data_IF_009215546697
#
_entry.id   IF_009215546697
#
_cell.length_a   1.000
_cell.length_b   1.000
_cell.length_c   1.000
_cell.angle_alpha   90.00
_cell.angle_beta   90.00
_cell.angle_gamma   90.00
#
_symmetry.space_group_name_H-M   'P 1'
#
loop_
_entity.id
_entity.type
_entity.pdbx_description
1 polymer ?
#
# COMPACT_ATOMS: atom_id res chain seq x y z
N UNK A 1 10.71 -6.95 2.83
CA UNK A 1 10.89 -5.89 2.07
C UNK A 1 12.52 -5.91 1.37
N UNK A 2 12.67 -6.41 0.23
CA UNK A 2 14.21 -6.24 0.06
C UNK A 2 14.28 -4.84 -0.82
N UNK A 3 15.62 -4.41 -0.26
CA UNK A 3 16.22 -3.07 -0.50
C UNK A 3 17.16 -2.88 -1.69
N UNK A 4 17.34 -1.69 -2.03
CA UNK A 4 18.08 -1.17 -2.68
C UNK A 4 19.06 0.41 -2.40
N UNK A 5 20.00 0.44 -2.50
CA UNK A 5 20.85 1.47 -2.31
C UNK A 5 20.70 2.56 -3.33
N UNK A 6 20.49 4.04 -2.90
CA UNK A 6 19.52 5.22 -3.65
C UNK A 6 20.81 5.55 -5.00
N UNK A 7 21.99 5.09 -4.32
CA UNK A 7 22.98 5.08 -5.80
C UNK A 7 23.30 4.00 -6.85
N UNK A 8 22.11 3.24 -6.98
CA UNK A 8 22.17 2.11 -7.86
C UNK A 8 20.44 2.14 -8.33
N UNK A 9 20.26 3.52 -8.01
CA UNK A 9 18.71 4.05 -8.63
C UNK A 9 19.12 4.22 -9.80
N UNK A 10 18.49 5.08 -10.76
CA UNK A 10 18.45 5.38 -12.45
C UNK A 10 18.69 6.99 -11.90
N UNK A 11 19.25 8.20 -12.60
CA UNK A 11 19.10 9.32 -12.26
C UNK A 11 17.87 10.33 -12.34
N UNK A 12 17.29 9.68 -13.26
CA UNK A 12 16.24 10.37 -13.24
C UNK A 12 15.13 10.43 -12.17
N UNK A 13 14.96 8.92 -11.81
CA UNK A 13 14.41 8.80 -10.34
C UNK A 13 14.70 8.86 -9.46
N UNK A 14 16.41 9.58 -8.73
CA UNK A 14 16.90 9.96 -8.13
C UNK A 14 16.21 11.23 -7.78
N UNK A 15 16.44 11.89 -9.12
CA UNK A 15 16.02 13.72 -9.29
C UNK A 15 14.53 13.35 -8.81
N UNK A 16 13.34 12.92 -9.56
CA UNK A 16 12.51 12.88 -8.87
C UNK A 16 11.97 12.75 -7.47
N UNK A 17 12.87 11.72 -6.96
CA UNK A 17 12.81 11.28 -5.42
C UNK A 17 13.17 12.82 -4.73
N UNK A 18 14.10 13.64 -4.75
CA UNK A 18 14.42 14.95 -3.83
C UNK A 18 13.72 15.94 -4.38
N UNK A 19 12.83 16.12 -5.28
CA UNK A 19 12.17 17.03 -5.49
C UNK A 19 11.36 17.70 -4.07
N UNK A 20 11.01 19.04 -4.19
CA UNK A 20 11.09 19.46 -2.61
C UNK A 20 10.10 19.88 -2.76
N UNK A 21 8.75 19.48 -2.94
CA UNK A 21 7.10 19.67 -2.86
C UNK A 21 6.62 18.34 -3.69
N UNK A 22 6.53 16.94 -3.14
CA UNK A 22 6.18 16.16 -3.48
C UNK A 22 4.65 15.89 -3.05
N UNK A 23 3.70 17.02 -2.60
CA UNK A 23 2.12 16.41 -2.90
C UNK A 23 1.89 16.25 -3.94
N UNK A 24 1.42 14.73 -3.58
CA UNK A 24 0.68 13.93 -4.18
C UNK A 24 0.85 13.42 -5.41
N UNK A 25 1.93 13.09 -6.04
CA UNK A 25 2.24 12.44 -7.69
C UNK A 25 2.76 10.98 -7.18
N UNK A 26 2.46 10.38 -7.80
CA UNK A 26 2.87 9.22 -7.83
C UNK A 26 3.91 9.07 -9.01
N UNK A 27 5.34 8.13 -9.20
CA UNK A 27 6.05 8.08 -10.01
C UNK A 27 5.56 7.00 -10.75
N UNK A 28 5.02 7.05 -12.02
CA UNK A 28 5.00 5.77 -12.88
C UNK A 28 6.02 5.41 -14.17
N UNK A 29 6.40 4.06 -13.35
CA UNK A 29 7.52 3.38 -14.80
C UNK A 29 7.02 2.58 -15.43
N UNK A 30 7.61 3.47 -16.73
CA UNK A 30 6.77 2.52 -18.39
C UNK A 30 7.68 2.09 -18.34
N UNK A 31 7.36 1.34 -19.51
CA UNK A 31 7.95 0.60 -20.73
C UNK A 31 8.31 0.86 -22.37
N UNK A 32 8.93 0.49 -22.82
CA UNK A 32 8.87 1.40 -23.94
C UNK A 32 7.46 1.24 -25.17
N UNK A 33 6.91 0.70 -24.41
CA UNK A 33 5.47 0.46 -25.46
C UNK A 33 4.92 1.59 -24.76
N UNK A 34 5.46 2.48 -23.38
CA UNK A 34 4.33 3.07 -22.54
C UNK A 34 3.45 2.68 -21.91
N UNK A 35 3.38 1.28 -21.55
CA UNK A 35 2.72 0.53 -20.57
C UNK A 35 3.21 0.63 -19.56
N UNK A 36 1.92 0.79 -18.07
CA UNK A 36 2.71 1.12 -16.43
C UNK A 36 3.66 -0.02 -16.39
N UNK A 37 4.40 -0.30 -15.97
CA UNK A 37 5.27 -1.47 -15.14
C UNK A 37 5.54 -1.26 -13.79
N UNK A 38 5.13 -0.11 -12.90
CA UNK A 38 5.05 -0.30 -11.52
C UNK A 38 4.82 1.41 -11.64
N UNK A 39 4.69 1.56 -9.96
CA UNK A 39 4.88 3.04 -9.56
C UNK A 39 5.43 3.12 -8.26
N UNK A 40 6.59 4.10 -7.82
CA UNK A 40 6.87 4.94 -6.74
C UNK A 40 6.55 5.46 -5.94
N UNK A 41 5.56 5.31 -4.73
CA UNK A 41 4.73 6.55 -3.91
C UNK A 41 6.20 6.55 -2.72
N UNK A 42 5.39 7.97 -2.45
CA UNK A 42 6.15 8.19 -0.87
C UNK A 42 6.27 7.25 0.20
N UNK A 43 7.10 7.07 1.42
CA UNK A 43 6.82 6.58 2.70
C UNK A 43 5.25 6.73 3.30
N UNK A 44 5.25 8.38 3.50
CA UNK A 44 3.86 8.49 4.24
C UNK A 44 2.50 8.05 3.54
N UNK A 45 2.58 8.12 2.15
CA UNK A 45 1.58 7.32 1.13
C UNK A 45 1.21 5.98 1.41
N UNK A 46 2.69 5.56 1.44
CA UNK A 46 2.67 3.79 1.35
C UNK A 46 1.77 3.25 3.06
N UNK A 47 2.29 3.85 3.98
CA UNK A 47 1.99 3.51 5.38
C UNK A 47 0.22 3.93 5.74
N UNK A 48 -0.06 5.37 4.55
CA UNK A 48 -1.37 5.50 4.84
C UNK A 48 -2.17 4.22 3.93
N UNK A 49 -1.59 4.00 3.02
CA UNK A 49 -2.40 2.79 2.60
C UNK A 49 -2.37 1.79 3.06
N UNK A 50 -1.15 1.20 3.69
CA UNK A 50 -1.36 0.25 4.35
C UNK A 50 -2.07 0.16 6.01
N UNK A 51 -2.13 1.42 6.33
CA UNK A 51 -3.00 1.13 7.33
C UNK A 51 -4.55 1.23 7.29
N UNK A 52 -4.66 1.82 5.86
CA UNK A 52 -6.17 1.50 5.15
C UNK A 52 -6.84 0.06 5.16
N UNK A 53 -5.92 -0.58 4.30
CA UNK A 53 -6.33 -2.35 4.31
C UNK A 53 -6.33 -2.52 5.97
N UNK A 54 -5.14 -2.26 6.91
CA UNK A 54 -5.59 -2.93 7.92
C UNK A 54 -6.55 -2.67 8.34
N UNK A 55 -7.05 -1.32 8.27
CA UNK A 55 -8.34 -1.08 9.17
C UNK A 55 -9.76 -1.17 8.65
N UNK A 56 -9.38 -1.98 7.16
CA UNK A 56 -10.71 -2.60 6.32
C UNK A 56 -10.70 -4.15 6.71
N UNK A 57 -9.12 -4.95 6.93
CA UNK A 57 -9.39 -6.06 7.43
C UNK A 57 -10.15 -6.48 8.82
N UNK A 58 -10.02 -5.11 9.75
CA UNK A 58 -10.25 -5.13 10.80
C UNK A 58 -11.49 -5.17 11.18
N UNK A 59 -12.52 -4.63 10.55
CA UNK A 59 -13.67 -4.31 9.53
C UNK A 59 -14.28 -5.45 9.19
N UNK A 60 -13.97 -6.29 8.75
CA UNK A 60 -14.39 -7.79 8.03
C UNK A 60 -14.11 -8.24 9.13
N UNK A 61 -13.29 -8.63 9.92
CA UNK A 61 -13.07 -9.46 10.97
C UNK A 61 -14.43 -9.18 12.18
N UNK A 62 -14.18 -8.09 12.76
CA UNK A 62 -14.91 -7.69 13.69
C UNK A 62 -16.70 -8.27 12.83
N UNK A 63 -16.72 -7.45 11.45
CA UNK A 63 -18.44 -8.09 11.50
C UNK A 63 -18.67 -9.94 10.95
N UNK A 64 -17.40 -10.67 10.62
CA UNK A 64 -17.56 -11.91 10.90
C UNK A 64 -17.79 -12.23 12.42
N UNK A 65 -16.97 -11.90 13.45
CA UNK A 65 -17.44 -12.15 14.69
C UNK A 65 -18.78 -11.57 14.99
N UNK A 66 -19.07 -10.66 14.87
CA UNK A 66 -20.05 -10.20 14.95
C UNK A 66 -21.51 -11.16 14.34
N UNK A 67 -21.29 -11.66 13.39
CA UNK A 67 -21.84 -12.59 12.32
C UNK A 67 -21.96 -14.01 13.27
N UNK A 68 -20.76 -14.33 13.88
CA UNK A 68 -20.55 -15.72 14.73
C UNK A 68 -21.40 -15.53 15.80
N UNK A 69 -21.32 -14.44 16.40
CA UNK A 69 -21.91 -14.08 18.07
C UNK A 69 -23.40 -13.94 17.35
N UNK A 70 -24.23 -13.61 16.23
CA UNK A 70 -25.39 -13.57 15.68
C UNK A 70 -26.30 -15.18 15.51
N UNK A 71 -25.38 -15.88 14.69
CA UNK A 71 -25.56 -17.22 14.44
C UNK A 71 -25.43 -18.27 15.80
N UNK A 72 -25.27 -17.76 16.54
CA UNK A 72 -25.35 -18.92 18.02
C UNK A 72 -25.58 -19.84 18.09
N UNK A 73 -24.20 -20.81 17.58
CA UNK A 73 -23.89 -22.10 17.88
C UNK A 73 -23.98 -22.21 19.11
N UNK A 74 -25.24 -22.46 20.16
CA UNK A 74 -25.28 -23.20 21.03
C UNK A 74 -24.75 -24.47 21.14
N UNK A 75 -23.49 -24.58 21.55
CA UNK A 75 -23.16 -25.67 22.12
C UNK A 75 -23.76 -25.78 23.68
N UNK A 76 -24.80 -26.99 23.40
CA UNK A 76 -25.43 -27.80 24.29
C UNK A 76 -24.23 -28.78 25.27
N UNK A 77 -24.14 -28.48 26.10
CA UNK A 77 -23.30 -29.36 26.64
C UNK A 77 -23.77 -30.62 27.06
#
# INVERSE_FOLDING_TARGET
MRKIAKKNVGEKLQILLEEKHPLEEDIGILNEKGELLGIVITKEAYDFFLKKVEEEEDRIDNKTIEAFHKSGEKYEK
#
